data_IF_955460354609
#
_entry.id   IF_955460354609
#
_cell.length_a   1.000
_cell.length_b   1.000
_cell.length_c   1.000
_cell.angle_alpha   90.00
_cell.angle_beta   90.00
_cell.angle_gamma   90.00
#
_symmetry.space_group_name_H-M   'P 1'
#
loop_
_entity.id
_entity.type
_entity.pdbx_description
1 polymer ?
#
# COMPACT_ATOMS: atom_id res chain seq x y z
N UNK A 1 6.65 -11.68 2.86
CA UNK A 1 7.32 -13.23 2.49
C UNK A 1 8.23 -13.26 3.51
N UNK A 2 9.22 -14.51 3.92
CA UNK A 2 10.02 -14.85 4.89
C UNK A 2 11.35 -13.93 3.86
N UNK A 3 12.44 -13.35 4.29
CA UNK A 3 13.62 -12.74 4.05
C UNK A 3 14.55 -13.13 2.71
N UNK A 4 14.65 -14.73 2.72
CA UNK A 4 15.31 -15.53 2.39
C UNK A 4 14.49 -15.81 1.05
N UNK A 5 13.00 -15.81 0.76
CA UNK A 5 11.87 -15.69 -0.51
C UNK A 5 11.64 -14.67 -1.03
N UNK A 6 12.15 -14.95 -2.56
CA UNK A 6 12.04 -13.50 -3.26
C UNK A 6 10.40 -14.11 -4.40
N UNK A 7 10.12 -12.98 -4.96
CA UNK A 7 9.18 -13.60 -6.21
C UNK A 7 9.02 -12.18 -7.19
N UNK A 8 8.49 -13.01 -8.25
CA UNK A 8 8.59 -11.98 -8.98
C UNK A 8 6.71 -12.19 -10.17
N UNK A 9 6.55 -10.75 -10.12
CA UNK A 9 5.25 -10.88 -10.94
C UNK A 9 5.16 -10.37 -11.97
N UNK A 10 5.22 -11.17 -13.27
CA UNK A 10 5.54 -11.47 -14.70
C UNK A 10 4.15 -10.87 -15.32
N UNK A 11 4.52 -9.76 -16.64
CA UNK A 11 3.73 -9.95 -17.77
C UNK A 11 3.99 -10.00 -19.23
N UNK A 12 3.68 -10.90 -20.10
CA UNK A 12 4.05 -10.91 -21.47
C UNK A 12 2.64 -10.18 -22.15
N UNK A 13 3.12 -9.51 -23.28
CA UNK A 13 2.46 -8.63 -23.73
C UNK A 13 1.52 -7.64 -23.58
N UNK A 14 0.99 -7.21 -22.05
CA UNK A 14 0.61 -7.06 -20.94
C UNK A 14 -0.47 -7.71 -21.11
N UNK A 15 -0.24 -8.60 -20.90
CA UNK A 15 -1.28 -9.96 -19.89
C UNK A 15 -0.53 -10.28 -18.91
N UNK A 16 -0.99 -11.25 -17.76
CA UNK A 16 -0.36 -11.71 -16.84
C UNK A 16 0.23 -12.74 -17.30
N UNK A 17 1.12 -13.32 -16.72
CA UNK A 17 1.74 -14.41 -16.99
C UNK A 17 1.76 -15.38 -15.37
N UNK A 18 1.35 -16.20 -15.63
CA UNK A 18 1.06 -17.47 -14.52
C UNK A 18 0.81 -19.18 -15.03
N UNK A 19 0.87 -19.78 -13.80
CA UNK A 19 0.03 -21.21 -13.91
C UNK A 19 1.02 -22.01 -14.99
N UNK A 20 0.60 -22.60 -15.94
CA UNK A 20 1.37 -23.63 -17.23
C UNK A 20 2.24 -22.58 -17.71
N UNK A 21 2.02 -21.35 -18.33
CA UNK A 21 3.24 -20.41 -18.80
C UNK A 21 4.58 -20.26 -17.61
N UNK A 22 4.31 -20.21 -16.52
CA UNK A 22 5.44 -20.32 -14.99
C UNK A 22 6.52 -21.62 -15.40
N UNK A 23 5.14 -22.86 -15.30
CA UNK A 23 6.13 -24.24 -15.28
C UNK A 23 6.94 -24.59 -16.61
N UNK A 24 6.29 -24.35 -17.84
CA UNK A 24 7.17 -23.95 -19.18
C UNK A 24 8.49 -23.11 -19.28
N UNK A 25 8.43 -21.94 -18.93
CA UNK A 25 9.54 -21.00 -18.40
C UNK A 25 10.51 -21.80 -17.28
N UNK A 26 10.17 -22.49 -16.23
CA UNK A 26 11.08 -23.46 -15.60
C UNK A 26 11.56 -24.45 -16.01
N UNK A 27 10.91 -25.10 -17.09
CA UNK A 27 11.55 -26.32 -17.87
C UNK A 27 12.60 -25.76 -18.99
N UNK A 28 12.29 -24.86 -19.75
CA UNK A 28 13.20 -24.33 -20.44
C UNK A 28 14.61 -23.50 -19.69
N UNK A 29 14.39 -23.04 -18.60
CA UNK A 29 15.47 -22.61 -17.61
C UNK A 29 15.82 -23.61 -17.12
N UNK A 30 15.72 -24.87 -16.80
CA UNK A 30 16.20 -26.30 -16.19
C UNK A 30 17.28 -26.99 -17.89
N UNK A 31 16.69 -26.80 -18.68
CA UNK A 31 17.21 -27.18 -19.69
C UNK A 31 18.39 -26.39 -20.58
N UNK A 32 18.31 -25.10 -20.04
CA UNK A 32 19.87 -24.07 -20.42
C UNK A 32 19.36 -23.78 -21.95
N UNK A 33 18.00 -23.91 -22.26
CA UNK A 33 17.36 -23.76 -23.59
C UNK A 33 17.45 -22.18 -23.52
N UNK A 34 18.20 -21.43 -23.54
CA UNK A 34 18.08 -19.44 -23.48
C UNK A 34 18.94 -19.28 -24.50
N UNK A 35 18.25 -18.18 -25.20
CA UNK A 35 19.02 -17.38 -26.18
C UNK A 35 19.52 -16.71 -25.46
N UNK A 36 21.16 -16.36 -25.78
CA UNK A 36 22.29 -15.47 -25.22
C UNK A 36 22.22 -14.48 -26.61
N UNK A 37 21.30 -13.40 -26.31
CA UNK A 37 21.66 -12.09 -26.88
C UNK A 37 22.83 -11.22 -26.85
N UNK A 38 23.18 -11.23 -27.86
CA UNK A 38 24.90 -9.57 -27.03
C UNK A 38 24.22 -8.50 -27.57
N UNK A 39 24.65 -7.72 -26.30
CA UNK A 39 24.50 -5.99 -26.51
C UNK A 39 23.57 -5.69 -25.79
N UNK A 40 23.07 -6.65 -24.12
CA UNK A 40 22.26 -5.96 -22.95
C UNK A 40 22.57 -4.59 -22.31
N UNK A 41 22.11 -3.61 -21.69
CA UNK A 41 23.07 -3.32 -20.89
C UNK A 41 21.90 -2.62 -19.92
N UNK A 42 21.90 -2.56 -18.35
CA UNK A 42 21.55 -2.24 -17.71
C UNK A 42 21.61 -0.38 -17.18
N UNK A 43 21.25 0.47 -16.42
CA UNK A 43 21.25 1.43 -15.74
C UNK A 43 20.35 1.90 -14.35
N UNK A 44 21.04 2.15 -13.60
CA UNK A 44 20.72 2.53 -12.62
C UNK A 44 20.21 3.87 -12.89
N UNK A 45 18.63 4.15 -12.53
CA UNK A 45 17.82 5.39 -12.48
C UNK A 45 17.31 5.46 -10.81
N UNK A 46 17.53 6.63 -10.21
CA UNK A 46 16.56 7.51 -9.05
C UNK A 46 15.63 7.62 -9.67
N UNK A 47 14.46 6.91 -9.65
CA UNK A 47 12.92 7.57 -9.64
C UNK A 47 12.47 8.30 -8.15
N UNK A 48 13.16 7.96 -7.03
CA UNK A 48 12.33 8.51 -5.71
C UNK A 48 11.48 9.82 -5.83
N UNK A 49 12.47 11.21 -5.94
CA UNK A 49 12.32 12.17 -6.28
C UNK A 49 10.37 12.52 -7.00
N UNK A 50 10.68 11.80 -8.21
CA UNK A 50 10.11 11.58 -9.53
C UNK A 50 8.93 11.46 -8.64
N UNK A 51 8.67 9.92 -8.40
CA UNK A 51 7.39 9.42 -7.58
C UNK A 51 6.50 9.83 -6.91
N UNK A 52 7.84 10.38 -5.29
CA UNK A 52 6.96 11.39 -4.42
C UNK A 52 6.26 12.92 -5.44
N UNK A 53 6.94 13.41 -5.81
CA UNK A 53 6.23 14.68 -6.67
C UNK A 53 4.80 13.66 -7.44
N UNK A 54 4.91 12.97 -8.26
CA UNK A 54 3.42 12.64 -8.63
C UNK A 54 2.87 11.78 -7.34
N UNK A 55 3.15 11.77 -6.35
CA UNK A 55 2.12 11.41 -4.90
C UNK A 55 1.00 12.50 -4.98
N UNK A 56 2.12 13.65 -4.78
CA UNK A 56 1.61 14.46 -3.81
C UNK A 56 0.57 15.49 -5.19
N UNK A 57 1.02 15.37 -6.14
CA UNK A 57 0.46 16.19 -7.31
C UNK A 57 -1.22 15.43 -7.13
N UNK A 58 -1.64 14.67 -6.83
CA UNK A 58 -3.24 14.08 -6.72
C UNK A 58 -3.38 14.63 -5.03
N UNK A 59 -2.93 15.14 -4.37
CA UNK A 59 -3.48 16.23 -3.03
C UNK A 59 -4.18 17.50 -3.84
N UNK A 60 -5.20 17.42 -2.90
CA UNK A 60 -5.83 18.41 -3.64
C UNK A 60 -6.56 19.47 -2.31
N UNK A 61 -5.87 18.96 -1.44
CA UNK A 61 -5.46 20.16 -0.10
C UNK A 61 -6.75 20.54 0.65
N UNK A 62 -7.57 19.53 1.60
CA UNK A 62 -8.43 19.99 2.26
C UNK A 62 -8.02 20.90 3.18
N UNK A 63 -9.11 21.78 3.56
CA UNK A 63 -8.99 22.96 4.53
C UNK A 63 -8.80 22.50 5.78
N UNK A 64 -8.60 21.57 6.34
CA UNK A 64 -7.91 20.52 7.92
C UNK A 64 -6.65 20.03 7.51
N UNK A 65 -5.94 20.89 8.39
CA UNK A 65 -4.67 20.23 9.03
C UNK A 65 -4.99 18.73 9.76
N UNK A 66 -4.55 17.52 9.48
CA UNK A 66 -4.62 16.53 10.16
C UNK A 66 -3.16 16.47 10.53
N UNK A 67 -3.58 15.60 11.94
CA UNK A 67 -2.22 15.12 12.71
C UNK A 67 -2.52 13.70 12.40
N UNK A 68 -1.67 12.79 11.35
CA UNK A 68 -1.43 11.91 11.35
C UNK A 68 -0.47 10.70 11.59
N UNK A 69 -0.55 9.40 12.32
CA UNK A 69 0.82 8.52 12.54
C UNK A 69 0.10 7.77 10.85
N UNK A 70 1.78 7.48 11.08
CA UNK A 70 2.43 6.91 9.93
C UNK A 70 2.41 5.28 10.24
N UNK A 71 2.84 4.02 9.98
CA UNK A 71 3.14 3.05 10.60
C UNK A 71 3.78 2.19 9.29
N UNK A 72 4.87 2.15 9.16
CA UNK A 72 5.55 1.94 7.79
C UNK A 72 6.31 0.22 8.34
N UNK A 73 6.22 -0.45 9.40
CA UNK A 73 6.37 -1.49 9.27
C UNK A 73 7.50 -1.92 8.69
N UNK A 74 8.84 -1.39 8.74
CA UNK A 74 9.66 -1.73 8.03
C UNK A 74 9.55 -1.75 6.68
N UNK A 75 8.89 -1.76 6.19
CA UNK A 75 8.59 -1.61 4.99
C UNK A 75 9.56 -1.39 3.67
N UNK A 76 9.17 -1.39 2.65
CA UNK A 76 10.01 -0.82 1.34
C UNK A 76 9.56 0.12 0.74
N UNK A 77 8.14 1.10 1.83
CA UNK A 77 8.25 2.45 1.64
C UNK A 77 8.51 3.12 2.41
N UNK A 78 9.51 2.99 3.45
CA UNK A 78 10.06 3.80 4.59
C UNK A 78 10.49 5.04 3.90
N UNK A 79 11.02 5.71 3.20
CA UNK A 79 12.28 6.43 2.48
C UNK A 79 11.46 7.23 1.62
N UNK A 80 10.38 6.78 0.87
CA UNK A 80 9.55 7.23 0.00
C UNK A 80 8.05 8.12 0.76
N UNK A 81 7.74 7.18 1.97
CA UNK A 81 7.19 7.61 3.20
C UNK A 81 7.53 9.11 3.94
N UNK A 82 8.80 9.08 4.03
CA UNK A 82 9.22 10.55 4.75
C UNK A 82 8.92 11.65 3.87
N UNK A 83 9.90 11.30 2.94
CA UNK A 83 9.75 12.42 1.98
C UNK A 83 8.41 13.05 1.43
N UNK A 84 7.14 12.03 1.10
CA UNK A 84 5.77 12.18 0.96
C UNK A 84 5.72 13.21 2.01
N UNK A 85 5.85 12.74 3.24
CA UNK A 85 5.18 13.56 4.57
C UNK A 85 5.42 15.20 4.52
N UNK A 86 6.98 14.63 4.69
CA UNK A 86 7.56 16.21 4.52
C UNK A 86 6.57 17.63 3.61
N UNK A 87 5.89 16.58 2.45
CA UNK A 87 5.74 17.76 1.23
C UNK A 87 3.81 17.88 1.96
N UNK A 88 3.34 17.53 2.51
CA UNK A 88 1.85 17.00 3.23
C UNK A 88 1.69 18.07 3.96
N UNK A 89 0.49 18.63 4.24
CA UNK A 89 0.42 19.90 5.34
C UNK A 89 -0.24 18.95 6.53
N UNK A 90 0.05 19.48 7.70
CA UNK A 90 -0.38 19.23 8.73
C UNK A 90 0.67 19.01 10.13
N UNK A 91 0.43 17.66 11.06
CA UNK A 91 1.53 17.07 11.63
C UNK A 91 1.62 15.50 11.36
N UNK A 92 3.09 15.26 10.84
CA UNK A 92 2.89 13.56 10.57
C UNK A 92 3.69 13.20 11.52
N UNK A 93 3.71 11.66 12.33
CA UNK A 93 4.30 10.97 13.10
C UNK A 93 4.88 10.05 12.35
N UNK A 94 5.79 9.73 11.39
CA UNK A 94 6.35 8.05 11.05
C UNK A 94 6.89 7.30 11.93
N UNK A 95 6.49 5.60 11.78
CA UNK A 95 6.61 4.55 12.57
C UNK A 95 7.26 3.86 11.80
N UNK A 96 8.81 3.19 12.25
CA UNK A 96 9.40 1.89 11.59
C UNK A 96 9.88 2.50 10.13
N UNK A 97 9.92 3.41 10.01
CA UNK A 97 10.53 4.03 8.30
C UNK A 97 11.75 3.56 7.93
N UNK A 98 12.37 3.14 8.54
CA UNK A 98 13.96 2.24 8.61
C UNK A 98 13.44 0.89 7.49
N UNK A 99 13.64 1.24 6.75
CA UNK A 99 13.60 -0.43 5.65
C UNK A 99 14.31 -1.74 6.22
N UNK A 100 13.65 -2.60 6.83
CA UNK A 100 14.33 -3.66 6.85
C UNK A 100 13.38 -4.87 6.68
N UNK A 101 14.19 -5.58 5.80
CA UNK A 101 13.62 -7.04 5.62
C UNK A 101 13.13 -8.48 6.75
N UNK A 102 13.93 -7.70 7.42
CA UNK A 102 13.85 -8.73 8.78
C UNK A 102 12.59 -8.06 9.84
N UNK A 103 11.34 -7.18 9.04
CA UNK A 103 10.61 -6.63 10.11
C UNK A 103 10.72 -6.78 11.54
N UNK A 104 11.49 -5.74 12.06
CA UNK A 104 12.13 -6.05 13.63
C UNK A 104 11.02 -5.31 14.60
N UNK A 105 10.42 -4.70 14.26
CA UNK A 105 8.74 -4.05 14.97
C UNK A 105 7.92 -4.56 15.19
N UNK A 106 7.21 -5.65 14.36
CA UNK A 106 6.52 -6.05 13.59
C UNK A 106 5.78 -6.55 12.17
N UNK A 107 5.16 -7.91 12.17
CA UNK A 107 5.02 -8.16 10.94
C UNK A 107 3.92 -7.11 10.25
N UNK A 108 4.76 -6.86 9.14
CA UNK A 108 3.89 -5.77 8.16
C UNK A 108 2.92 -6.54 7.46
N UNK A 109 1.35 -6.35 8.38
CA UNK A 109 0.26 -7.15 7.87
C UNK A 109 -0.76 -5.65 8.65
N UNK A 110 -1.53 -5.36 8.05
CA UNK A 110 -2.58 -4.37 8.45
C UNK A 110 -3.81 -4.99 8.86
N UNK A 111 -4.20 -6.21 8.43
CA UNK A 111 -5.02 -7.17 8.22
C UNK A 111 -5.40 -7.66 9.63
N UNK A 112 -4.49 -7.76 10.42
CA UNK A 112 -4.04 -8.34 11.54
C UNK A 112 -3.82 -7.46 12.82
N UNK A 113 -4.90 -7.12 13.80
CA UNK A 113 -5.32 -6.09 14.69
C UNK A 113 -4.22 -6.38 15.97
N UNK A 114 -3.17 -7.03 15.93
CA UNK A 114 -2.24 -7.43 16.86
C UNK A 114 -1.27 -6.65 16.22
N UNK A 115 -0.64 -6.28 14.70
CA UNK A 115 0.06 -5.35 13.94
C UNK A 115 0.06 -3.86 14.26
N UNK A 116 -1.35 -3.63 14.60
CA UNK A 116 -1.69 -2.02 14.60
C UNK A 116 -1.71 -1.60 16.40
N UNK A 117 -1.49 -1.86 17.15
CA UNK A 117 -1.41 -1.96 18.73
C UNK A 117 -0.15 -1.09 18.64
N UNK A 118 1.12 -0.85 18.23
CA UNK A 118 1.66 0.32 18.31
C UNK A 118 1.27 1.36 17.74
N UNK A 119 0.53 1.16 16.44
CA UNK A 119 -0.13 2.74 15.58
C UNK A 119 -0.92 3.15 16.71
N UNK A 120 -1.88 2.12 17.23
CA UNK A 120 -3.28 2.62 18.24
C UNK A 120 -2.85 3.06 19.34
N UNK A 121 -1.58 2.47 20.07
CA UNK A 121 -1.04 3.50 21.31
C UNK A 121 -0.88 4.73 20.58
N UNK A 122 0.15 4.88 19.54
CA UNK A 122 0.84 6.16 19.44
C UNK A 122 0.12 7.39 18.83
N UNK A 123 -1.54 6.77 17.89
CA UNK A 123 -2.68 7.67 18.02
C UNK A 123 -2.94 8.41 18.81
N UNK A 124 -3.53 7.79 20.11
CA UNK A 124 -4.10 7.71 21.37
C UNK A 124 -3.25 8.68 21.65
N UNK A 125 -2.30 8.12 22.14
CA UNK A 125 -1.31 9.28 23.13
C UNK A 125 -0.93 10.65 22.27
N UNK A 126 -0.86 10.56 21.26
CA UNK A 126 -0.53 11.92 20.57
C UNK A 126 -1.50 12.60 20.27
N UNK A 127 -2.97 12.58 20.29
CA UNK A 127 -4.16 12.75 19.94
C UNK A 127 -4.30 13.35 18.20
N UNK A 128 -4.36 12.12 17.56
CA UNK A 128 -3.79 11.99 16.40
C UNK A 128 -5.64 12.20 15.70
N UNK A 129 -5.64 12.45 14.95
CA UNK A 129 -6.74 12.64 13.62
C UNK A 129 -7.01 10.94 13.36
N UNK A 130 -6.15 10.08 12.73
CA UNK A 130 -5.88 8.97 12.51
C UNK A 130 -4.72 8.14 12.52
N UNK A 131 -4.31 7.62 12.26
CA UNK A 131 -3.50 6.12 11.85
C UNK A 131 -3.16 5.65 10.42
N UNK A 132 -2.53 5.37 9.96
CA UNK A 132 -2.29 4.71 8.69
C UNK A 132 -0.78 3.61 8.75
N UNK A 133 -1.45 2.63 8.56
CA UNK A 133 -0.75 1.44 8.36
C UNK A 133 0.06 0.75 6.74
N UNK A 134 0.81 0.55 6.47
CA UNK A 134 1.16 -0.28 5.20
C UNK A 134 1.76 -1.57 5.16
N UNK A 135 1.59 -2.15 4.16
CA UNK A 135 1.77 -3.87 4.47
C UNK A 135 3.75 -3.86 3.74
N UNK A 136 3.76 -4.87 3.73
CA UNK A 136 5.70 -5.49 3.21
C UNK A 136 6.02 -4.42 1.70
N UNK A 137 5.14 -4.35 0.91
CA UNK A 137 5.28 -3.84 -0.19
C UNK A 137 4.35 -2.56 -0.49
N UNK A 138 3.78 -2.01 0.21
CA UNK A 138 2.71 -0.98 0.57
C UNK A 138 1.50 -0.41 -0.81
N UNK A 139 1.02 -1.68 -0.90
CA UNK A 139 -0.20 -1.80 -1.98
C UNK A 139 -1.02 -1.98 -0.78
N UNK A 140 -1.20 -2.45 0.09
CA UNK A 140 -2.21 -2.28 0.97
C UNK A 140 -2.32 -1.57 2.34
N UNK A 141 -3.43 -0.87 2.65
CA UNK A 141 -3.51 -0.05 3.98
C UNK A 141 -4.23 -0.45 5.59
N UNK A 142 -4.00 -0.42 6.31
CA UNK A 142 -4.84 -0.42 7.19
C UNK A 142 -5.18 1.11 7.75
N UNK A 143 -6.19 1.53 8.68
CA UNK A 143 -6.30 3.09 9.04
C UNK A 143 -6.97 2.53 10.31
N UNK A 144 -6.90 3.48 11.46
CA UNK A 144 -6.92 3.57 12.52
C UNK A 144 -7.51 5.17 12.98
N UNK A 145 -8.79 5.30 13.74
CA UNK A 145 -9.27 6.69 13.77
C UNK A 145 -8.73 7.21 15.35
N UNK A 146 -9.50 8.16 15.58
CA UNK A 146 -8.66 8.99 16.55
C UNK A 146 -8.67 8.60 17.96
N UNK A 147 -9.52 7.39 18.23
CA UNK A 147 -10.16 6.28 19.14
C UNK A 147 -9.66 5.24 19.54
N UNK A 148 -8.58 5.04 18.17
CA UNK A 148 -8.04 3.84 18.01
C UNK A 148 -8.78 2.55 17.64
N UNK A 149 -10.17 2.78 16.82
CA UNK A 149 -10.68 1.94 16.29
C UNK A 149 -10.36 1.77 15.11
N UNK A 150 -9.93 0.07 14.70
CA UNK A 150 -9.40 -0.12 13.48
C UNK A 150 -11.11 -0.16 12.31
N UNK A 151 -10.60 0.72 11.37
CA UNK A 151 -11.94 0.45 9.78
C UNK A 151 -11.17 -0.60 9.20
N UNK A 152 -11.70 -1.53 9.08
CA UNK A 152 -11.22 -2.33 7.84
C UNK A 152 -11.77 -2.57 6.65
N UNK A 153 -11.19 -2.94 5.33
CA UNK A 153 -10.77 -2.42 4.22
C UNK A 153 -12.44 -2.36 3.80
N UNK A 154 -12.97 -2.81 3.93
CA UNK A 154 -14.40 -2.59 3.58
C UNK A 154 -15.12 -1.19 3.83
N UNK A 155 -15.09 -0.77 5.16
CA UNK A 155 -15.38 0.31 5.48
C UNK A 155 -14.52 1.61 4.90
N UNK A 156 -12.93 0.99 4.47
CA UNK A 156 -12.20 2.29 3.71
C UNK A 156 -12.45 2.07 2.48
N UNK A 157 -12.98 1.30 2.26
CA UNK A 157 -13.86 0.97 0.58
C UNK A 157 -14.73 2.24 0.71
N UNK A 158 -15.79 1.98 1.69
CA UNK A 158 -17.15 2.81 1.67
C UNK A 158 -16.41 4.41 1.44
N UNK A 159 -15.78 4.86 2.26
CA UNK A 159 -14.86 6.20 2.47
C UNK A 159 -14.52 6.52 1.19
N UNK A 160 -13.88 5.64 0.41
CA UNK A 160 -12.66 5.84 -1.18
C UNK A 160 -14.48 5.72 -2.40
N UNK A 161 -14.71 4.88 -2.51
CA UNK A 161 -16.04 4.86 -3.20
C UNK A 161 -17.30 6.04 -3.22
N UNK A 162 -17.66 6.65 -1.83
CA UNK A 162 -17.90 7.89 -1.78
C UNK A 162 -17.26 9.17 -2.56
N UNK A 163 -16.05 9.42 -2.47
CA UNK A 163 -15.76 10.26 -2.98
C UNK A 163 -15.21 9.91 -4.46
N UNK A 164 -15.10 9.12 -5.10
CA UNK A 164 -15.36 8.38 -6.78
C UNK A 164 -16.53 8.85 -6.93
N UNK A 165 -17.32 7.90 -6.14
CA UNK A 165 -18.87 8.47 -6.81
C UNK A 165 -19.16 10.05 -7.10
N UNK A 166 -19.08 10.83 -6.24
CA UNK A 166 -19.01 12.43 -6.46
C UNK A 166 -18.34 12.71 -7.89
N UNK A 167 -17.39 12.76 -7.86
CA UNK A 167 -16.88 12.90 -9.51
C UNK A 167 -17.10 11.91 -10.98
N UNK A 168 -17.70 10.64 -10.33
CA UNK A 168 -17.86 9.36 -11.45
C UNK A 168 -19.30 9.05 -11.04
N UNK A 169 -20.17 9.31 -11.31
CA UNK A 169 -21.75 8.92 -11.01
C UNK A 169 -21.97 7.92 -11.53
N UNK A 170 -22.02 6.54 -11.06
CA UNK A 170 -22.59 5.55 -11.31
C UNK A 170 -21.73 4.77 -12.09
N UNK A 171 -20.01 4.57 -11.67
CA UNK A 171 -18.92 4.36 -11.55
C UNK A 171 -18.99 2.85 -10.96
N UNK A 172 -18.88 1.39 -11.14
CA UNK A 172 -18.65 0.08 -10.88
C UNK A 172 -17.63 0.23 -9.71
N UNK A 173 -18.07 -0.02 -8.55
CA UNK A 173 -17.27 -0.44 -7.36
C UNK A 173 -17.10 -2.14 -7.07
N UNK A 174 -16.19 -2.60 -7.19
CA UNK A 174 -15.60 -3.88 -7.62
C UNK A 174 -15.09 -4.11 -5.38
N UNK A 175 -15.75 -5.14 -4.90
CA UNK A 175 -15.34 -5.57 -3.62
C UNK A 175 -15.58 -7.18 -3.68
N UNK A 176 -14.40 -7.75 -2.45
CA UNK A 176 -13.95 -9.09 -2.54
C UNK A 176 -15.42 -9.25 -1.70
N UNK A 177 -16.02 -10.83 -1.96
CA UNK A 177 -16.97 -11.47 -1.45
C UNK A 177 -17.60 -11.22 -0.05
N UNK A 178 -16.23 -11.53 1.03
CA UNK A 178 -15.99 -10.77 1.98
C UNK A 178 -16.72 -9.63 2.73
N UNK A 179 -17.30 -8.79 1.91
CA UNK A 179 -17.42 -7.67 1.82
C UNK A 179 -19.00 -7.55 2.89
N UNK A 180 -19.01 -6.42 3.87
CA UNK A 180 -20.04 -6.05 4.41
C UNK A 180 -21.39 -5.67 3.62
N UNK A 181 -22.43 -6.09 4.22
CA UNK A 181 -23.63 -5.32 3.22
C UNK A 181 -23.28 -4.08 3.39
N UNK A 182 -23.02 -3.51 4.67
CA UNK A 182 -23.00 -1.53 4.64
C UNK A 182 -22.10 -1.04 3.78
N UNK A 183 -20.85 -2.04 2.56
CA UNK A 183 -20.38 -1.13 1.53
C UNK A 183 -21.13 -1.29 0.11
N UNK A 184 -22.09 -2.43 0.17
CA UNK A 184 -23.42 -2.54 -1.14
C UNK A 184 -24.69 -1.42 -0.55
N UNK A 185 -24.95 -1.03 0.39
CA UNK A 185 -25.93 -0.15 1.06
C UNK A 185 -25.42 1.27 0.70
N UNK A 186 -24.18 1.75 0.95
CA UNK A 186 -23.66 2.77 0.80
C UNK A 186 -23.21 3.30 -0.65
N UNK A 187 -23.15 2.34 -1.18
CA UNK A 187 -22.95 2.49 -3.20
C UNK A 187 -23.73 2.94 -3.53
N UNK A 188 -25.02 1.77 -3.53
CA UNK A 188 -26.20 2.22 -3.84
C UNK A 188 -27.43 3.97 -3.82
N UNK A 189 -26.79 4.10 -2.57
CA UNK A 189 -27.32 5.34 -1.98
C UNK A 189 -26.04 6.86 -2.35
N UNK A 190 -25.07 6.50 -2.94
CA UNK A 190 -24.48 7.13 -3.18
C UNK A 190 -24.45 7.85 -4.67
#
# INVERSE_FOLDING_TARGET
NPPDYNGFKMMLAGKPFFGEQIRELGELAAKGDVVTLEKGSAREVDLREEYVQRLVRDYDGGERKLKIVWDNGNSSAGEVLEDLVALLPGEHIVLNAKIDGTFPAHHPDPTVAKNLEQLISVVRDNGADLGIAFDGDADRIGIVDNQGEILWGDQILVLLARDVLKTHPGATIIADVKASQVLFDEVARA
#
